data_IF_122552814964
#
_entry.id   IF_122552814964
#
_cell.length_a   1.000
_cell.length_b   1.000
_cell.length_c   1.000
_cell.angle_alpha   90.00
_cell.angle_beta   90.00
_cell.angle_gamma   90.00
#
_symmetry.space_group_name_H-M   'P 1'
#
loop_
_entity.id
_entity.type
_entity.pdbx_description
1 polymer ?
#
# COMPACT_ATOMS: atom_id res chain seq x y z
N UNK A 1 -13.17 -6.39 8.59
CA UNK A 1 -14.01 -5.73 7.73
C UNK A 1 -15.57 -5.62 8.65
N UNK A 2 -15.99 -7.06 9.04
CA UNK A 2 -17.59 -7.15 9.79
C UNK A 2 -17.43 -6.51 10.74
N UNK A 3 -16.31 -6.49 11.72
CA UNK A 3 -16.48 -6.21 13.09
C UNK A 3 -16.18 -4.35 13.14
N UNK A 4 -15.72 -3.68 12.50
CA UNK A 4 -15.47 -2.35 12.09
C UNK A 4 -17.37 -2.05 11.71
N UNK A 5 -17.60 -2.57 10.93
CA UNK A 5 -18.88 -1.86 10.21
C UNK A 5 -20.14 -2.38 11.89
N UNK A 6 -19.82 -3.34 12.03
CA UNK A 6 -20.54 -3.34 13.74
C UNK A 6 -20.53 -2.65 14.29
N UNK A 7 -19.32 -2.12 15.40
CA UNK A 7 -18.95 -0.83 15.91
C UNK A 7 -19.53 0.44 15.18
N UNK A 8 -19.46 0.77 14.15
CA UNK A 8 -20.32 1.91 13.72
C UNK A 8 -21.32 2.29 13.58
N UNK A 9 -22.28 0.89 12.99
CA UNK A 9 -23.62 1.12 13.51
C UNK A 9 -24.34 0.51 14.64
N UNK A 10 -23.76 0.06 15.67
CA UNK A 10 -24.09 -0.20 17.07
C UNK A 10 -23.89 1.78 17.85
N UNK A 11 -22.92 2.47 17.20
CA UNK A 11 -22.71 3.66 17.96
C UNK A 11 -23.71 4.87 16.81
N UNK A 12 -24.82 3.89 16.51
CA UNK A 12 -25.53 5.52 15.22
C UNK A 12 -24.87 5.81 14.25
N UNK A 13 -24.05 5.38 13.98
CA UNK A 13 -23.12 5.95 12.40
C UNK A 13 -23.74 5.78 11.19
N UNK A 14 -23.88 6.91 10.64
CA UNK A 14 -24.73 6.15 9.08
C UNK A 14 -23.45 6.00 8.57
N UNK A 15 -23.16 4.92 7.72
CA UNK A 15 -22.08 4.48 6.79
C UNK A 15 -22.55 4.74 5.36
N UNK A 16 -21.34 4.79 5.20
CA UNK A 16 -21.91 5.46 3.12
C UNK A 16 -20.40 4.72 2.24
N UNK A 17 -20.76 3.53 1.93
CA UNK A 17 -19.27 2.40 1.50
C UNK A 17 -19.47 2.71 0.10
N UNK A 18 -19.73 3.47 -0.44
CA UNK A 18 -20.21 4.03 -1.96
C UNK A 18 -20.04 5.37 -2.74
N UNK A 19 -19.33 6.22 -1.69
CA UNK A 19 -19.72 7.47 -1.57
C UNK A 19 -17.80 7.99 -1.74
N UNK A 20 -17.47 9.13 -2.80
CA UNK A 20 -15.62 9.18 -2.80
C UNK A 20 -16.11 10.91 -2.85
N UNK A 21 -15.20 11.20 -2.08
CA UNK A 21 -15.33 12.56 -1.58
C UNK A 21 -14.21 13.25 -2.73
N UNK A 22 -14.94 14.20 -3.50
CA UNK A 22 -14.33 14.73 -4.68
C UNK A 22 -14.13 16.67 -4.57
N UNK A 23 -14.73 17.19 -3.52
CA UNK A 23 -14.51 18.78 -3.43
C UNK A 23 -15.04 18.91 -1.99
N UNK A 24 -14.03 19.90 -1.12
CA UNK A 24 -14.78 20.14 0.10
C UNK A 24 -15.16 21.67 -0.12
N UNK A 25 -16.25 22.26 0.73
CA UNK A 25 -17.15 23.25 0.91
C UNK A 25 -16.32 23.92 1.77
N UNK A 26 -15.80 24.83 1.58
CA UNK A 26 -15.11 25.94 2.82
C UNK A 26 -15.62 27.44 2.55
N UNK A 27 -16.19 27.87 3.43
CA UNK A 27 -16.36 29.41 3.72
C UNK A 27 -16.20 30.06 5.07
N UNK A 28 -15.89 31.54 4.55
CA UNK A 28 -15.03 32.14 5.74
C UNK A 28 -13.67 31.29 6.15
N UNK A 29 -13.29 30.76 5.15
CA UNK A 29 -11.85 29.96 6.23
C UNK A 29 -12.18 28.50 6.90
N UNK A 30 -13.41 28.39 6.26
CA UNK A 30 -14.27 26.94 7.93
C UNK A 30 -14.80 26.00 7.10
N UNK A 31 -14.15 24.79 6.58
CA UNK A 31 -14.23 23.73 6.09
C UNK A 31 -16.45 23.17 6.79
N UNK A 32 -17.08 23.28 5.85
CA UNK A 32 -18.75 23.38 6.06
C UNK A 32 -19.44 21.92 5.52
N UNK A 33 -18.18 20.90 4.61
CA UNK A 33 -19.02 20.12 4.11
C UNK A 33 -18.21 19.15 3.01
N UNK A 34 -18.37 18.28 2.27
CA UNK A 34 -17.49 17.88 1.48
C UNK A 34 -18.43 17.23 0.27
N UNK A 35 -18.20 17.74 -0.92
CA UNK A 35 -19.43 17.30 -2.06
C UNK A 35 -18.69 15.75 -2.36
N UNK A 36 -19.64 14.91 -2.34
CA UNK A 36 -19.27 13.30 -3.00
C UNK A 36 -19.90 12.98 -4.01
N UNK A 37 -19.01 12.13 -4.77
CA UNK A 37 -19.60 11.67 -5.87
C UNK A 37 -19.72 10.05 -5.76
N UNK A 38 -20.85 9.47 -6.48
CA UNK A 38 -21.01 8.25 -6.27
C UNK A 38 -22.52 7.54 -7.40
N UNK A 39 -22.63 6.52 -7.92
CA UNK A 39 -23.39 5.96 -8.42
C UNK A 39 -25.15 6.44 -8.49
N UNK A 40 -25.26 7.01 -7.97
CA UNK A 40 -26.77 8.19 -6.81
C UNK A 40 -26.59 9.34 -7.20
N UNK A 41 -25.29 9.73 -8.05
CA UNK A 41 -25.09 11.44 -8.31
C UNK A 41 -24.48 12.25 -7.44
N UNK A 42 -24.09 13.20 -7.50
CA UNK A 42 -23.06 14.49 -6.95
C UNK A 42 -24.03 14.82 -4.98
N UNK A 43 -23.76 14.18 -4.47
CA UNK A 43 -24.58 14.83 -3.21
C UNK A 43 -23.63 16.24 -2.55
N UNK A 44 -24.31 16.89 -1.55
CA UNK A 44 -23.49 17.77 -0.29
C UNK A 44 -23.48 17.39 1.00
N UNK A 45 -22.45 17.04 1.50
CA UNK A 45 -22.76 16.22 2.77
C UNK A 45 -21.92 17.41 4.10
N UNK A 46 -22.88 18.10 4.24
CA UNK A 46 -22.85 19.29 5.41
C UNK A 46 -22.62 18.78 7.03
N UNK A 47 -21.67 19.33 7.43
CA UNK A 47 -21.49 19.09 9.47
C UNK A 47 -20.64 19.76 9.91
N UNK A 48 -20.77 20.03 10.82
CA UNK A 48 -19.91 20.80 11.69
C UNK A 48 -18.53 20.21 12.47
N UNK A 49 -18.41 19.65 11.81
CA UNK A 49 -16.62 19.14 11.85
C UNK A 49 -16.82 17.54 10.37
N UNK A 50 -15.68 17.62 10.35
CA UNK A 50 -14.94 16.72 9.29
C UNK A 50 -13.60 16.29 9.87
N UNK A 51 -13.88 15.17 9.78
CA UNK A 51 -12.18 14.18 10.21
C UNK A 51 -11.81 13.39 8.44
N UNK A 52 -10.91 13.89 8.22
CA UNK A 52 -9.83 13.35 6.77
C UNK A 52 -9.61 12.12 7.13
N UNK A 53 -9.67 10.99 6.83
CA UNK A 53 -9.20 9.38 7.15
C UNK A 53 -9.27 8.78 6.17
N UNK A 54 -8.72 9.99 4.70
CA UNK A 54 -8.60 9.74 2.97
C UNK A 54 -7.39 8.16 3.15
N UNK A 55 -6.46 8.06 3.80
CA UNK A 55 -5.38 8.09 4.16
C UNK A 55 -4.42 9.04 2.97
N UNK A 56 -4.58 9.36 2.17
CA UNK A 56 -4.05 10.68 1.25
C UNK A 56 -4.57 11.75 1.64
N UNK A 57 -5.03 12.35 2.69
CA UNK A 57 -4.87 13.66 3.06
C UNK A 57 -6.00 14.58 1.91
N UNK A 58 -7.05 13.57 1.02
CA UNK A 58 -7.52 14.82 0.11
C UNK A 58 -8.56 15.79 0.39
N UNK A 59 -9.19 15.61 1.25
CA UNK A 59 -9.98 15.96 2.29
C UNK A 59 -9.58 17.64 2.29
N UNK A 60 -8.92 17.20 3.09
CA UNK A 60 -7.42 18.43 3.96
C UNK A 60 -6.91 19.05 2.43
N UNK A 61 -6.52 18.47 1.55
CA UNK A 61 -5.62 19.10 0.73
C UNK A 61 -7.02 20.12 -0.22
N UNK A 62 -7.85 19.34 -0.47
CA UNK A 62 -9.55 20.10 -1.07
C UNK A 62 -9.45 21.28 -0.24
N UNK A 63 -9.66 20.88 0.57
CA UNK A 63 -10.17 22.60 1.61
C UNK A 63 -9.12 23.26 1.83
N UNK A 64 -7.90 23.57 0.97
CA UNK A 64 -6.56 24.59 0.89
C UNK A 64 -5.83 24.33 2.35
N UNK A 65 -5.70 23.15 2.97
CA UNK A 65 -4.85 22.94 3.71
C UNK A 65 -3.71 22.81 2.92
N UNK A 66 -2.06 23.22 3.90
CA UNK A 66 -1.26 22.83 3.41
C UNK A 66 -0.30 21.82 3.57
N UNK A 67 0.22 21.26 2.85
CA UNK A 67 0.78 19.93 2.70
C UNK A 67 2.08 19.71 2.01
N UNK A 68 2.62 19.03 2.21
CA UNK A 68 4.33 18.73 1.65
C UNK A 68 3.99 17.06 1.10
N UNK A 69 4.86 17.23 -0.50
CA UNK A 69 4.37 15.82 -1.27
C UNK A 69 5.57 14.91 -0.62
N UNK A 70 5.31 13.52 -0.58
CA UNK A 70 5.98 12.75 -0.21
C UNK A 70 6.27 11.37 -1.43
N UNK A 71 6.81 11.04 -1.73
CA UNK A 71 7.19 10.20 -2.91
C UNK A 71 8.14 8.78 -2.22
N UNK A 72 7.48 7.55 -2.47
CA UNK A 72 8.14 6.24 -2.01
C UNK A 72 7.50 5.20 -2.98
N UNK A 73 8.23 3.68 -3.39
CA UNK A 73 7.50 3.30 -4.24
C UNK A 73 6.00 2.87 -3.96
N UNK A 74 5.37 2.65 -4.90
CA UNK A 74 3.92 2.37 -5.41
C UNK A 74 4.93 0.63 -5.72
N UNK A 75 3.68 -0.24 -4.93
CA UNK A 75 3.09 -1.58 -4.54
C UNK A 75 2.54 -2.02 -5.28
N UNK A 76 2.24 -3.62 -5.37
CA UNK A 76 0.91 -4.52 -5.85
C UNK A 76 1.35 -5.39 -4.82
N UNK A 77 0.44 -5.69 -3.84
CA UNK A 77 0.03 -7.15 -3.13
C UNK A 77 -0.74 -8.06 -3.94
N UNK A 78 -0.12 -9.53 -3.94
CA UNK A 78 -1.04 -10.90 -4.31
C UNK A 78 -1.35 -11.57 -3.11
N UNK A 79 -2.18 -12.55 -3.58
CA UNK A 79 -2.76 -13.73 -2.53
C UNK A 79 -2.21 -14.34 -3.81
N UNK A 80 -1.30 -15.56 -3.10
CA UNK A 80 -1.36 -17.06 -3.95
C UNK A 80 -1.25 -18.14 -3.07
N UNK A 81 -1.49 -19.29 -3.44
CA UNK A 81 -1.84 -20.87 -3.31
C UNK A 81 -0.61 -21.49 -3.89
N UNK A 82 -0.72 -22.88 -3.32
CA UNK A 82 0.45 -23.82 -3.96
C UNK A 82 1.63 -23.44 -3.51
N UNK A 83 1.83 -22.80 -2.47
CA UNK A 83 3.27 -22.80 -2.23
C UNK A 83 3.61 -23.66 -0.62
N UNK A 84 5.26 -24.76 -1.10
CA UNK A 84 5.03 -25.61 0.09
C UNK A 84 6.44 -24.75 0.49
N UNK A 85 5.95 -24.58 1.64
CA UNK A 85 6.38 -23.21 2.20
C UNK A 85 8.11 -23.85 3.39
N UNK A 86 7.55 -25.30 4.06
CA UNK A 86 8.94 -26.39 4.38
C UNK A 86 9.74 -26.44 3.29
N UNK A 87 9.29 -26.59 2.36
CA UNK A 87 10.22 -27.06 1.28
C UNK A 87 10.66 -26.07 0.68
N UNK A 88 10.46 -24.82 0.80
CA UNK A 88 10.94 -23.98 -0.08
C UNK A 88 12.18 -23.45 1.54
N UNK A 89 11.60 -23.27 2.60
CA UNK A 89 12.40 -22.65 3.80
C UNK A 89 13.70 -24.14 3.65
N UNK A 90 13.57 -25.01 3.88
CA UNK A 90 14.59 -26.33 3.45
C UNK A 90 15.61 -26.28 1.99
N UNK A 91 15.16 -25.77 1.30
CA UNK A 91 15.75 -25.42 0.09
C UNK A 91 16.70 -24.41 0.82
N UNK A 92 16.02 -23.24 0.95
CA UNK A 92 17.14 -22.06 1.43
C UNK A 92 17.88 -21.94 2.49
N UNK A 93 17.50 -23.00 3.45
CA UNK A 93 18.80 -23.14 4.69
C UNK A 93 19.99 -24.39 3.93
N UNK A 94 19.46 -25.35 3.23
CA UNK A 94 20.35 -26.22 2.59
C UNK A 94 21.25 -26.07 1.29
N UNK A 95 20.92 -24.76 0.37
CA UNK A 95 21.51 -24.21 -0.77
C UNK A 95 21.20 -22.62 -0.72
N UNK A 96 22.05 -22.18 0.20
CA UNK A 96 21.49 -20.54 0.46
C UNK A 96 22.19 -19.68 -0.89
N UNK A 97 23.99 -20.14 -1.64
CA UNK A 97 24.11 -20.01 -2.78
C UNK A 97 23.02 -19.87 -3.92
N UNK A 98 22.32 -20.92 -4.11
CA UNK A 98 21.07 -21.46 -5.49
C UNK A 98 20.46 -20.38 -5.33
N UNK A 99 19.81 -20.27 -4.04
CA UNK A 99 18.80 -19.32 -3.37
C UNK A 99 19.16 -17.76 -3.68
N UNK A 100 20.00 -17.22 -3.44
CA UNK A 100 20.60 -15.95 -3.58
C UNK A 100 20.26 -15.76 -5.56
N UNK A 101 21.00 -16.69 -6.19
CA UNK A 101 21.37 -16.57 -7.67
C UNK A 101 19.78 -16.71 -8.00
N UNK A 102 19.04 -17.34 -8.04
CA UNK A 102 17.71 -17.11 -8.26
C UNK A 102 16.66 -16.07 -7.85
N UNK A 103 17.57 -15.38 -6.76
CA UNK A 103 16.55 -13.72 -6.51
C UNK A 103 17.44 -12.79 -7.22
N UNK A 104 18.70 -12.97 -7.86
CA UNK A 104 19.31 -12.13 -8.32
C UNK A 104 18.23 -12.46 -10.39
N UNK A 105 18.30 -13.71 -10.57
CA UNK A 105 18.03 -13.39 -12.13
C UNK A 105 16.79 -13.33 -12.08
N UNK A 106 15.69 -13.70 -11.08
CA UNK A 106 14.35 -13.11 -11.08
C UNK A 106 14.54 -11.20 -11.53
N UNK A 107 15.46 -10.70 -10.48
CA UNK A 107 15.39 -9.46 -10.67
C UNK A 107 15.85 -8.71 -12.00
N UNK A 108 16.93 -9.84 -12.75
CA UNK A 108 17.35 -9.06 -13.93
C UNK A 108 16.25 -9.65 -15.04
N UNK A 109 15.19 -10.52 -15.03
CA UNK A 109 14.04 -10.51 -15.62
C UNK A 109 13.08 -9.24 -15.17
N UNK A 110 13.78 -8.28 -14.61
CA UNK A 110 12.37 -7.02 -14.00
C UNK A 110 11.31 -7.47 -13.05
N UNK A 111 11.37 -8.66 -12.66
CA UNK A 111 10.65 -9.61 -11.91
C UNK A 111 11.12 -9.31 -10.07
N UNK A 112 9.85 -9.90 -9.29
CA UNK A 112 10.49 -9.62 -7.95
C UNK A 112 10.67 -11.40 -7.12
N UNK A 113 11.74 -10.97 -6.13
CA UNK A 113 11.80 -12.57 -5.33
C UNK A 113 10.15 -12.49 -4.40
N UNK A 114 9.71 -13.76 -4.43
CA UNK A 114 8.82 -13.91 -3.61
C UNK A 114 8.88 -14.14 -2.33
N UNK A 115 8.38 -13.80 -0.66
CA UNK A 115 8.52 -14.22 0.31
C UNK A 115 7.23 -14.34 1.06
N UNK A 116 7.35 -15.41 0.72
CA UNK A 116 5.43 -15.72 1.08
C UNK A 116 5.87 -16.11 3.23
N UNK A 117 4.97 -14.91 3.63
CA UNK A 117 5.12 -14.87 4.77
C UNK A 117 3.91 -15.45 5.49
N UNK A 118 3.89 -15.68 6.74
CA UNK A 118 2.52 -15.92 7.56
C UNK A 118 1.43 -15.14 7.34
N UNK A 119 0.03 -16.02 7.23
CA UNK A 119 -1.21 -15.29 7.07
C UNK A 119 -1.97 -15.69 8.23
N UNK A 120 -3.05 -15.07 8.22
CA UNK A 120 -4.19 -15.53 9.20
C UNK A 120 -4.50 -17.54 8.37
N UNK A 121 -4.40 -17.04 6.93
CA UNK A 121 -4.98 -18.18 6.02
C UNK A 121 -3.68 -19.27 5.52
N UNK A 122 -2.87 -18.92 6.11
CA UNK A 122 -1.46 -20.20 5.67
C UNK A 122 -2.07 -21.83 6.41
N UNK A 123 -2.73 -21.90 6.86
CA UNK A 123 -3.16 -23.31 7.38
C UNK A 123 -3.61 -24.18 5.61
N UNK A 124 -4.01 -23.17 5.20
CA UNK A 124 -4.86 -23.12 3.86
C UNK A 124 -4.12 -23.28 3.32
N UNK A 125 -2.77 -23.37 2.89
CA UNK A 125 -1.77 -22.90 1.86
C UNK A 125 -2.07 -21.68 1.22
N UNK A 126 -2.65 -20.18 1.61
CA UNK A 126 -2.82 -19.37 0.99
C UNK A 126 -1.92 -18.09 1.50
N UNK A 127 -0.85 -17.66 0.86
CA UNK A 127 0.28 -16.76 1.45
C UNK A 127 -0.24 -15.25 0.69
N UNK A 128 0.23 -13.94 1.50
CA UNK A 128 0.30 -12.94 1.07
C UNK A 128 1.48 -12.37 0.81
N UNK A 129 1.75 -12.10 -0.30
CA UNK A 129 3.06 -11.75 -0.90
C UNK A 129 3.50 -10.08 -1.51
N UNK A 130 3.96 -10.02 -0.19
CA UNK A 130 4.38 -8.22 0.07
C UNK A 130 5.35 -8.00 -1.07
N UNK A 131 4.91 -6.68 -2.00
CA UNK A 131 5.97 -6.61 -2.93
C UNK A 131 5.84 -4.71 -3.12
N UNK A 132 6.86 -4.61 -2.61
CA UNK A 132 7.36 -3.10 -2.65
C UNK A 132 7.89 -1.95 -4.06
N UNK A 133 7.30 -3.10 -4.77
CA UNK A 133 6.86 -2.04 -6.22
C UNK A 133 8.05 -1.59 -6.87
N UNK A 134 7.47 -0.37 -7.17
CA UNK A 134 8.30 0.53 -8.45
C UNK A 134 8.87 2.28 -7.87
N UNK A 135 10.10 2.50 -7.72
CA UNK A 135 10.67 3.77 -7.26
C UNK A 135 10.31 4.51 -8.76
N UNK A 136 10.27 4.34 -10.09
CA UNK A 136 10.17 5.05 -11.33
C UNK A 136 9.61 4.29 -12.46
N UNK A 137 9.34 5.57 -13.67
CA UNK A 137 8.90 4.80 -14.68
C UNK A 137 10.21 3.80 -15.35
N UNK A 138 11.65 4.82 -15.50
CA UNK A 138 12.68 3.85 -15.75
C UNK A 138 12.85 2.33 -15.18
N UNK A 139 12.18 2.09 -14.09
CA UNK A 139 12.26 0.89 -13.60
C UNK A 139 13.71 1.07 -12.73
N UNK A 140 13.38 0.79 -11.12
CA UNK A 140 14.46 0.37 -10.54
C UNK A 140 13.98 -0.20 -9.15
N UNK A 141 14.58 -1.36 -8.88
CA UNK A 141 14.81 -1.14 -7.25
C UNK A 141 16.58 -1.03 -7.92
N UNK A 142 17.49 -0.17 -7.27
CA UNK A 142 18.47 0.48 -7.00
C UNK A 142 18.73 -0.48 -5.93
N UNK A 143 19.82 -0.78 -6.04
CA UNK A 143 20.14 -2.65 -4.91
C UNK A 143 20.28 -2.15 -3.41
N UNK A 144 19.30 -2.97 -3.40
CA UNK A 144 19.18 -3.48 -1.95
C UNK A 144 20.33 -3.27 -0.89
N UNK A 145 20.88 -2.24 -0.72
CA UNK A 145 21.71 -2.09 0.21
C UNK A 145 21.82 -0.81 1.40
N UNK A 146 20.90 -0.59 1.52
CA UNK A 146 20.06 0.85 2.85
C UNK A 146 18.76 0.63 2.74
N UNK A 147 17.92 0.57 4.32
CA UNK A 147 17.02 0.38 4.31
C UNK A 147 16.07 1.76 4.25
N UNK A 148 17.11 3.00 3.71
CA UNK A 148 16.64 4.60 3.31
C UNK A 148 16.28 4.36 1.88
N UNK A 149 16.87 3.46 1.05
CA UNK A 149 16.90 3.40 -0.13
C UNK A 149 15.30 2.73 -0.46
N UNK A 150 15.12 1.95 0.24
CA UNK A 150 13.52 1.36 0.30
C UNK A 150 12.36 1.85 -0.36
N UNK A 151 12.58 3.35 0.50
CA UNK A 151 11.65 4.08 0.21
C UNK A 151 11.82 5.73 -0.07
N UNK A 152 12.60 5.88 -1.32
CA UNK A 152 12.64 6.28 -1.98
C UNK A 152 12.27 6.11 -3.73
N UNK A 153 11.29 6.94 -4.08
CA UNK A 153 10.55 6.79 -4.90
C UNK A 153 10.09 8.64 -6.07
N UNK A 154 9.76 8.31 -7.04
CA UNK A 154 9.65 9.14 -7.99
C UNK A 154 8.14 9.47 -8.52
N UNK A 155 7.77 8.04 -8.57
CA UNK A 155 5.90 7.92 -9.26
C UNK A 155 5.15 8.81 -8.23
N UNK A 156 4.33 9.75 -8.52
CA UNK A 156 3.33 10.09 -7.55
C UNK A 156 1.94 9.49 -7.46
N UNK A 157 1.51 9.07 -6.39
CA UNK A 157 0.97 8.28 -5.41
C UNK A 157 -0.55 9.27 -5.76
N UNK A 158 -0.94 10.35 -5.95
CA UNK A 158 -2.27 10.90 -6.89
C UNK A 158 -2.04 11.06 -7.93
N UNK A 159 -1.37 10.79 -8.95
CA UNK A 159 -1.21 11.48 -10.24
C UNK A 159 -1.61 9.79 -10.95
N UNK A 160 -3.18 10.19 -11.81
CA UNK A 160 -3.64 8.87 -12.37
C UNK A 160 -2.94 8.41 -13.39
N UNK A 161 -1.82 9.16 -14.19
CA UNK A 161 -1.18 8.33 -15.18
C UNK A 161 -0.08 7.50 -14.82
N UNK A 162 0.41 8.02 -13.33
CA UNK A 162 1.81 7.39 -12.90
C UNK A 162 0.84 6.40 -11.96
N UNK A 163 -0.13 5.81 -11.34
CA UNK A 163 -0.96 5.00 -10.70
C UNK A 163 -1.21 4.29 -11.76
N UNK A 164 -1.91 4.54 -12.79
CA UNK A 164 -2.32 3.76 -14.23
C UNK A 164 -1.00 2.71 -14.21
N UNK A 165 -0.19 3.40 -14.98
CA UNK A 165 1.42 3.00 -15.30
C UNK A 165 1.54 1.94 -13.93
N UNK A 166 1.63 2.13 -13.05
CA UNK A 166 2.63 1.72 -11.73
C UNK A 166 1.70 0.11 -11.73
N UNK A 167 0.46 0.14 -11.95
CA UNK A 167 -0.66 -0.92 -11.40
C UNK A 167 -0.15 -2.10 -12.93
N UNK A 168 -0.42 -1.54 -14.05
CA UNK A 168 0.01 -2.15 -15.43
C UNK A 168 1.16 -2.67 -15.19
N UNK A 169 2.22 -1.91 -15.13
CA UNK A 169 3.38 -2.70 -14.97
C UNK A 169 3.86 -3.46 -14.07
N UNK A 170 3.44 -3.42 -12.59
CA UNK A 170 3.38 -4.36 -11.78
C UNK A 170 2.46 -5.83 -11.73
N UNK A 171 1.57 -5.70 -12.61
CA UNK A 171 0.87 -6.66 -12.88
C UNK A 171 1.66 -7.32 -13.63
N UNK A 172 2.10 -6.55 -14.58
CA UNK A 172 3.51 -7.59 -15.58
C UNK A 172 4.84 -8.25 -15.30
N UNK A 173 5.39 -7.51 -14.34
CA UNK A 173 6.26 -7.99 -13.68
C UNK A 173 6.20 -9.17 -12.74
N UNK A 174 4.90 -9.02 -11.96
CA UNK A 174 4.26 -10.35 -11.25
C UNK A 174 4.01 -11.47 -11.93
N UNK A 175 3.82 -11.51 -13.33
CA UNK A 175 3.85 -12.63 -13.89
C UNK A 175 4.52 -13.02 -14.36
N UNK A 176 5.66 -12.63 -14.71
CA UNK A 176 7.19 -12.99 -14.89
C UNK A 176 7.52 -13.13 -13.70
N UNK A 177 7.67 -12.75 -12.43
CA UNK A 177 7.92 -13.27 -11.44
C UNK A 177 7.05 -15.08 -10.71
N UNK A 178 5.53 -14.95 -11.30
CA UNK A 178 4.79 -16.12 -10.94
C UNK A 178 5.47 -17.20 -11.69
N UNK A 179 5.85 -17.07 -13.22
CA UNK A 179 6.30 -18.14 -13.88
C UNK A 179 7.60 -18.62 -13.44
N UNK A 180 8.39 -17.77 -13.01
CA UNK A 180 10.41 -17.75 -13.01
C UNK A 180 10.03 -18.59 -11.85
N UNK A 181 9.18 -18.18 -10.51
CA UNK A 181 9.35 -19.16 -9.50
C UNK A 181 8.74 -20.51 -9.77
N UNK A 182 7.79 -20.58 -10.22
CA UNK A 182 6.84 -21.86 -11.01
C UNK A 182 7.97 -23.10 -11.26
N UNK A 183 8.78 -22.38 -12.26
CA UNK A 183 9.87 -23.22 -13.03
C UNK A 183 10.63 -23.68 -12.39
N UNK A 184 11.20 -22.98 -11.22
CA UNK A 184 12.89 -22.76 -11.06
C UNK A 184 13.00 -23.10 -9.04
N UNK A 185 12.13 -22.42 -8.66
CA UNK A 185 12.03 -22.38 -7.45
C UNK A 185 11.51 -23.48 -5.94
N UNK A 186 12.39 -24.25 -5.49
CA UNK A 186 11.71 -25.37 -4.82
C UNK A 186 10.69 -24.85 -3.85
N UNK A 187 9.92 -25.54 -4.05
CA UNK A 187 8.27 -25.24 -2.93
C UNK A 187 7.03 -24.49 -3.67
N UNK A 188 7.90 -24.17 -5.51
CA UNK A 188 6.67 -22.98 -5.66
C UNK A 188 6.26 -23.64 -7.45
N UNK A 189 6.36 -25.05 -7.22
CA UNK A 189 5.60 -25.71 -8.70
C UNK A 189 4.29 -25.71 -8.49
N UNK A 190 3.56 -25.68 -7.37
CA UNK A 190 2.57 -25.64 -7.40
C UNK A 190 1.98 -24.07 -7.62
N UNK A 191 2.57 -23.33 -7.69
CA UNK A 191 2.13 -21.58 -7.69
C UNK A 191 1.04 -21.11 -8.20
N UNK A 192 0.02 -20.43 -7.67
CA UNK A 192 -0.78 -19.99 -8.40
C UNK A 192 -1.19 -19.06 -8.11
N UNK A 193 -1.31 -17.39 -8.61
CA UNK A 193 -1.92 -16.56 -8.20
C UNK A 193 -3.69 -16.58 -8.14
N UNK A 194 -4.29 -15.99 -7.46
CA UNK A 194 -5.44 -16.21 -6.60
C UNK A 194 -5.89 -14.98 -6.71
N UNK A 195 -5.81 -13.58 -6.51
CA UNK A 195 -5.87 -12.10 -6.44
C UNK A 195 -4.37 -11.52 -6.82
N UNK A 196 -4.64 -10.65 -7.16
CA UNK A 196 -4.05 -9.17 -6.83
C UNK A 196 -4.69 -8.48 -5.79
N UNK A 197 -4.39 -7.43 -5.13
CA UNK A 197 -4.46 -6.23 -3.96
C UNK A 197 -5.72 -5.60 -5.25
N UNK A 198 -6.94 -5.22 -3.84
CA UNK A 198 -7.99 -4.62 -4.99
C UNK A 198 -7.08 -3.47 -5.51
N UNK A 199 -6.76 -2.59 -4.58
CA UNK A 199 -5.86 -1.22 -4.79
C UNK A 199 -3.94 -1.25 -4.79
N UNK A 200 -3.47 -0.41 -5.19
CA UNK A 200 -2.21 -0.44 -5.25
C UNK A 200 -1.78 0.28 -3.58
N UNK A 201 -0.42 -0.45 -3.42
CA UNK A 201 0.18 -0.21 -1.98
C UNK A 201 0.59 0.87 -1.87
N UNK A 202 0.34 2.09 -1.92
CA UNK A 202 0.49 3.41 -1.32
C UNK A 202 0.95 3.45 0.38
N UNK A 203 2.26 4.21 0.61
CA UNK A 203 2.79 4.39 2.04
C UNK A 203 2.46 6.25 2.47
N UNK A 204 2.85 6.45 1.57
CA UNK A 204 3.17 8.40 1.48
C UNK A 204 2.51 8.87 -0.18
N UNK A 205 1.54 10.42 0.44
CA UNK A 205 1.36 10.84 -0.47
C UNK A 205 1.65 12.31 0.06
N UNK A 206 0.34 12.58 0.23
CA UNK A 206 0.34 14.20 1.04
C UNK A 206 0.75 14.09 2.45
N UNK A 207 1.58 14.73 2.94
CA UNK A 207 1.68 15.14 4.80
C UNK A 207 1.06 16.43 4.56
N UNK A 208 -0.15 16.15 5.42
CA UNK A 208 -0.60 17.78 6.37
C UNK A 208 0.45 18.22 6.84
N UNK A 209 0.35 19.24 6.76
CA UNK A 209 0.90 20.48 7.67
C UNK A 209 0.58 20.48 9.05
N UNK A 210 0.57 19.83 10.02
CA UNK A 210 -0.24 20.06 11.18
C UNK A 210 0.77 20.85 11.86
N UNK A 211 0.30 21.31 12.96
CA UNK A 211 0.60 22.57 14.28
C UNK A 211 1.81 22.05 15.17
N UNK A 212 1.75 20.65 14.83
CA UNK A 212 3.38 19.96 15.62
C UNK A 212 3.70 19.25 14.22
N UNK A 213 5.07 19.39 13.62
CA UNK A 213 5.61 18.28 13.24
C UNK A 213 6.87 17.59 14.10
N UNK A 214 6.38 15.83 14.17
CA UNK A 214 7.24 15.52 14.97
C UNK A 214 8.95 15.29 14.79
N UNK A 215 10.12 15.46 15.17
CA UNK A 215 11.32 15.50 14.79
C UNK A 215 11.58 13.91 14.94
N UNK A 216 13.17 13.79 14.58
CA UNK A 216 13.67 12.35 14.50
C UNK A 216 14.05 12.52 16.12
N UNK A 217 14.34 13.23 16.88
CA UNK A 217 14.30 13.45 18.23
C UNK A 217 13.53 12.91 19.07
N UNK A 218 12.21 13.53 19.04
CA UNK A 218 11.49 13.01 19.30
C UNK A 218 10.62 11.55 19.26
N UNK A 219 10.60 11.48 18.10
CA UNK A 219 10.65 9.87 18.04
C UNK A 219 11.16 8.73 18.28
N UNK A 220 12.88 9.69 18.57
CA UNK A 220 13.65 8.49 19.02
C UNK A 220 13.77 8.12 20.75
N UNK A 221 13.43 9.34 21.13
CA UNK A 221 12.95 9.64 22.79
C UNK A 221 11.62 9.67 23.02
N UNK A 222 10.35 8.43 22.06
CA UNK A 222 9.37 8.14 22.42
C UNK A 222 8.74 8.54 23.04
N UNK A 223 9.00 10.82 22.90
CA UNK A 223 8.00 11.42 23.35
C UNK A 223 6.45 11.65 23.48
N UNK A 224 6.21 11.71 24.73
CA UNK A 224 4.80 11.51 25.01
C UNK A 224 4.06 12.88 24.57
N UNK A 225 2.95 12.90 24.54
CA UNK A 225 2.11 14.37 23.92
C UNK A 225 0.86 14.09 25.16
N UNK A 226 0.75 15.87 25.79
CA UNK A 226 -0.49 15.58 26.95
C UNK A 226 -2.13 15.10 26.07
N UNK A 227 -2.02 15.56 24.79
CA UNK A 227 -3.14 15.03 23.98
C UNK A 227 -3.16 14.21 22.66
N UNK A 228 -2.01 13.15 23.65
CA UNK A 228 -2.27 12.10 22.40
C UNK A 228 -3.48 10.81 22.86
N UNK A 229 -4.42 10.48 21.83
CA UNK A 229 -5.15 9.37 22.15
C UNK A 229 -4.31 8.21 21.36
N UNK A 230 -4.20 7.17 22.92
CA UNK A 230 -4.04 5.90 22.00
C UNK A 230 -3.27 5.15 23.57
#
# INVERSE_FOLDING_TARGET
KVVADTLCLEAGVELRLHSWGVKAIVEDGRLRGVVVESKSGRQALLGKVCIDATGDGDIAALAGAEYELGYQRIGLNLKAGGIDRDRFQAFQRDDPERARDLRAQVRSLGGFPFRPLPTPDSHAGIYWINILGLASRKGGGCDEGSIHQIYAGELSAIDVEDLSYAEVELRRRLMTSIEFHRANVPGFEGLRLLSFASELGVRESRRITGVHVLTREEVLARRRFDDAIG
#
